data_IF_705402033685
#
_entry.id   IF_705402033685
#
_cell.length_a   1.000
_cell.length_b   1.000
_cell.length_c   1.000
_cell.angle_alpha   90.00
_cell.angle_beta   90.00
_cell.angle_gamma   90.00
#
_symmetry.space_group_name_H-M   'P 1'
#
loop_
_entity.id
_entity.type
_entity.pdbx_description
1 polymer ?
#
# COMPACT_ATOMS: atom_id res chain seq x y z
N UNK A 1 22.89 14.43 -25.95
CA UNK A 1 23.17 13.92 -27.62
C UNK A 1 24.07 12.70 -26.07
N UNK A 2 23.76 11.13 -27.11
CA UNK A 2 24.40 10.29 -26.54
C UNK A 2 26.10 10.01 -26.13
N UNK A 3 26.28 9.71 -25.01
CA UNK A 3 27.68 10.08 -24.64
C UNK A 3 28.40 8.94 -25.54
N UNK A 4 29.78 9.09 -26.32
CA UNK A 4 30.18 8.23 -27.43
C UNK A 4 31.10 6.99 -26.59
N UNK A 5 31.68 7.48 -25.19
CA UNK A 5 32.63 6.57 -24.47
C UNK A 5 32.25 5.07 -24.26
N UNK A 6 33.50 4.33 -24.80
CA UNK A 6 33.37 3.32 -25.09
C UNK A 6 34.66 2.53 -24.66
N UNK A 7 35.40 3.53 -24.36
CA UNK A 7 36.65 2.83 -23.54
C UNK A 7 37.25 3.68 -22.23
N UNK A 8 37.80 3.05 -21.39
CA UNK A 8 38.53 3.54 -19.92
C UNK A 8 40.11 3.57 -19.98
N UNK A 9 40.56 4.58 -20.61
CA UNK A 9 41.95 4.23 -21.30
C UNK A 9 42.84 4.48 -19.95
N UNK A 10 44.04 3.47 -19.92
CA UNK A 10 44.97 3.43 -18.93
C UNK A 10 46.11 4.36 -19.67
N UNK A 11 46.75 4.96 -18.99
CA UNK A 11 48.09 5.74 -19.32
C UNK A 11 49.10 4.92 -18.60
N UNK A 12 49.95 4.92 -19.65
CA UNK A 12 51.48 4.94 -19.62
C UNK A 12 52.46 5.56 -18.83
N UNK A 13 53.74 5.44 -18.83
CA UNK A 13 54.59 6.11 -17.96
C UNK A 13 55.15 7.30 -18.96
N UNK A 14 55.06 8.09 -18.60
CA UNK A 14 55.67 9.48 -20.05
C UNK A 14 54.89 9.55 -21.29
N UNK A 15 53.75 9.09 -20.91
CA UNK A 15 52.50 9.34 -22.13
C UNK A 15 51.93 10.66 -22.46
N UNK A 16 51.86 11.71 -23.14
CA UNK A 16 51.04 12.98 -23.36
C UNK A 16 49.94 12.57 -23.38
N UNK A 17 49.24 12.90 -22.30
CA UNK A 17 47.66 13.42 -22.55
C UNK A 17 46.85 14.29 -23.73
N UNK A 18 46.45 13.86 -24.39
CA UNK A 18 45.80 14.30 -25.35
C UNK A 18 44.68 15.14 -24.36
N UNK A 19 44.15 16.05 -25.14
CA UNK A 19 42.67 16.80 -24.76
C UNK A 19 41.24 15.91 -24.85
N UNK A 20 41.37 15.03 -25.69
CA UNK A 20 40.56 13.94 -26.01
C UNK A 20 40.76 12.82 -24.75
N UNK A 21 41.88 12.69 -24.40
CA UNK A 21 41.77 11.32 -22.95
C UNK A 21 41.34 12.28 -21.95
N UNK A 22 42.44 13.33 -21.74
CA UNK A 22 41.42 14.00 -20.27
C UNK A 22 39.84 14.27 -20.61
N UNK A 23 39.29 14.23 -21.59
CA UNK A 23 37.99 14.76 -21.99
C UNK A 23 36.81 13.35 -21.00
N UNK A 24 38.00 12.56 -21.78
CA UNK A 24 37.24 10.97 -21.62
C UNK A 24 37.43 10.37 -20.31
N UNK A 25 38.31 11.06 -19.27
CA UNK A 25 38.62 10.39 -18.11
C UNK A 25 38.05 11.60 -16.62
N UNK A 26 38.74 12.59 -16.90
CA UNK A 26 38.60 13.74 -15.84
C UNK A 26 37.74 14.73 -15.77
N UNK A 27 37.00 15.02 -17.09
CA UNK A 27 35.79 15.89 -17.45
C UNK A 27 34.69 15.92 -17.08
N UNK A 28 33.97 14.53 -16.45
CA UNK A 28 32.90 13.83 -16.07
C UNK A 28 33.36 13.48 -14.41
N UNK A 29 34.50 13.39 -13.74
CA UNK A 29 34.57 12.38 -12.59
C UNK A 29 33.81 10.89 -12.70
N UNK A 30 32.84 10.39 -13.55
CA UNK A 30 31.91 9.19 -13.71
C UNK A 30 32.24 9.36 -14.97
N UNK A 31 32.59 8.12 -15.28
CA UNK A 31 32.30 7.50 -16.82
C UNK A 31 31.18 7.53 -17.04
N UNK A 32 30.28 7.59 -18.66
CA UNK A 32 29.13 7.69 -18.93
C UNK A 32 28.63 6.29 -19.85
N UNK A 33 28.09 5.31 -19.83
CA UNK A 33 27.82 3.96 -20.91
C UNK A 33 26.64 4.59 -21.24
N UNK A 34 25.93 4.17 -22.61
CA UNK A 34 24.83 4.40 -23.13
C UNK A 34 24.27 3.08 -22.65
N UNK A 35 24.92 2.10 -22.32
CA UNK A 35 24.50 0.71 -22.17
C UNK A 35 25.30 -0.25 -21.31
N UNK A 36 24.63 -1.24 -20.38
CA UNK A 36 25.37 -2.28 -19.85
C UNK A 36 26.44 -2.69 -20.34
N UNK A 37 25.47 -3.30 -21.93
CA UNK A 37 26.76 -3.73 -22.80
C UNK A 37 27.92 -3.13 -23.18
N UNK A 38 28.11 -1.38 -23.50
CA UNK A 38 28.66 -0.47 -23.74
C UNK A 38 29.75 -0.67 -22.48
N UNK A 39 28.96 -0.48 -21.37
CA UNK A 39 30.26 -0.66 -20.14
C UNK A 39 30.98 -1.85 -19.81
N UNK A 40 30.05 -2.86 -19.78
CA UNK A 40 30.99 -4.30 -19.60
C UNK A 40 32.26 -4.43 -20.64
N UNK A 41 31.65 -3.87 -22.06
CA UNK A 41 32.81 -3.72 -23.43
C UNK A 41 34.09 -3.02 -22.90
N UNK A 42 34.22 -1.64 -22.07
CA UNK A 42 34.87 -0.99 -21.62
C UNK A 42 35.89 -0.86 -20.63
N UNK A 43 36.06 -2.38 -20.47
CA UNK A 43 37.08 -2.86 -19.39
C UNK A 43 37.09 -3.96 -19.75
N UNK A 44 38.97 -4.39 -19.43
CA UNK A 44 39.86 -5.67 -19.51
C UNK A 44 40.23 -5.60 -20.62
N UNK A 45 39.73 -4.83 -22.06
CA UNK A 45 40.40 -5.42 -22.89
C UNK A 45 41.81 -4.68 -23.18
N UNK A 46 42.34 -4.99 -24.47
CA UNK A 46 44.37 -4.75 -24.48
C UNK A 46 44.15 -3.20 -24.46
N UNK A 47 44.63 -2.61 -23.85
CA UNK A 47 44.92 -1.41 -23.17
C UNK A 47 43.73 -0.51 -22.43
N UNK A 48 42.81 -1.51 -22.04
CA UNK A 48 41.81 -0.65 -21.33
C UNK A 48 41.85 -1.15 -19.50
N UNK A 49 41.02 -0.22 -18.72
CA UNK A 49 41.32 -0.58 -17.65
C UNK A 49 40.95 -1.56 -17.03
N UNK A 50 41.32 -2.28 -16.20
CA UNK A 50 40.15 -3.70 -15.25
C UNK A 50 39.59 -3.13 -14.49
N UNK A 51 38.43 -3.69 -14.63
CA UNK A 51 37.49 -3.54 -13.46
C UNK A 51 37.91 -4.29 -12.40
N UNK A 52 37.96 -2.90 -11.64
CA UNK A 52 37.97 -2.73 -9.76
C UNK A 52 36.81 -2.69 -8.94
N UNK A 53 37.02 -2.87 -8.02
CA UNK A 53 35.96 -3.04 -6.54
C UNK A 53 36.04 -1.55 -6.36
N UNK A 54 35.01 -0.73 -6.29
CA UNK A 54 34.60 0.56 -5.87
C UNK A 54 34.86 1.78 -7.69
N UNK A 55 34.41 0.77 -8.71
CA UNK A 55 34.18 1.29 -10.18
C UNK A 55 33.06 2.28 -10.02
N UNK A 56 32.89 3.02 -10.23
CA UNK A 56 31.98 4.58 -10.26
C UNK A 56 31.38 4.41 -12.05
N UNK A 57 29.98 4.42 -12.84
CA UNK A 57 29.72 4.65 -13.78
C UNK A 57 28.57 5.31 -13.64
N UNK A 58 27.95 6.11 -14.33
CA UNK A 58 26.30 5.89 -14.92
C UNK A 58 25.82 5.18 -16.02
N UNK A 59 25.14 5.15 -16.54
CA UNK A 59 24.05 4.17 -17.50
C UNK A 59 23.15 5.30 -17.85
N UNK A 60 23.09 5.53 -19.24
CA UNK A 60 21.73 6.21 -19.75
C UNK A 60 20.70 5.80 -20.01
N UNK A 61 21.07 4.51 -20.37
CA UNK A 61 19.57 4.08 -20.90
C UNK A 61 18.37 3.52 -19.31
N UNK A 62 19.26 3.44 -18.40
CA UNK A 62 18.22 3.58 -17.30
C UNK A 62 18.67 4.87 -16.10
N UNK A 63 19.00 5.71 -16.54
CA UNK A 63 19.42 6.94 -15.67
C UNK A 63 19.79 6.99 -13.77
N UNK A 64 20.67 5.37 -13.98
CA UNK A 64 21.52 5.36 -12.81
C UNK A 64 22.89 5.27 -12.67
N UNK A 65 23.43 5.42 -11.39
CA UNK A 65 24.53 5.53 -11.05
C UNK A 65 25.11 4.21 -10.37
N UNK A 66 26.30 3.21 -10.97
CA UNK A 66 26.30 1.83 -10.63
C UNK A 66 28.40 2.33 -10.02
N UNK A 67 28.07 1.12 -8.85
CA UNK A 67 29.03 0.60 -8.17
C UNK A 67 29.40 -0.62 -8.66
N UNK A 68 30.72 -0.92 -9.02
CA UNK A 68 31.13 -2.30 -8.77
C UNK A 68 31.78 -2.71 -7.33
N UNK A 69 30.97 -3.85 -6.79
CA UNK A 69 31.18 -4.36 -5.76
C UNK A 69 32.86 -5.58 -5.42
N UNK A 70 33.53 -5.94 -6.61
CA UNK A 70 33.78 -6.74 -6.84
C UNK A 70 33.53 -7.95 -7.25
N UNK A 71 32.71 -8.23 -8.05
CA UNK A 71 31.95 -9.07 -8.35
C UNK A 71 30.66 -8.68 -9.26
N UNK A 72 29.44 -7.56 -8.95
CA UNK A 72 28.75 -7.31 -9.51
C UNK A 72 28.40 -6.04 -9.88
N UNK A 73 27.99 -5.43 -10.65
CA UNK A 73 27.47 -3.98 -10.56
C UNK A 73 26.23 -3.40 -9.76
N UNK A 74 26.37 -2.83 -8.57
CA UNK A 74 25.17 -2.35 -7.88
C UNK A 74 25.21 -0.93 -8.50
N UNK A 75 23.61 -0.95 -8.04
CA UNK A 75 22.84 0.60 -8.12
C UNK A 75 22.95 1.40 -7.27
N UNK A 76 23.62 2.40 -7.01
CA UNK A 76 24.10 3.56 -6.53
C UNK A 76 23.16 4.69 -6.14
N UNK A 77 21.65 4.45 -5.51
CA UNK A 77 20.82 5.20 -5.50
C UNK A 77 19.98 5.51 -4.33
N UNK A 78 18.83 6.42 -3.89
CA UNK A 78 18.06 5.96 -2.60
C UNK A 78 17.80 4.57 -2.30
N UNK A 79 18.43 3.97 -1.50
CA UNK A 79 17.63 2.58 -1.46
C UNK A 79 16.06 2.66 -1.57
N UNK A 80 15.72 1.66 -2.46
CA UNK A 80 14.25 1.10 -2.84
C UNK A 80 13.47 1.90 -1.29
N UNK A 81 13.20 2.96 -1.62
CA UNK A 81 12.09 3.08 -0.04
C UNK A 81 11.71 2.21 0.76
N UNK A 82 12.61 1.90 1.55
CA UNK A 82 11.93 0.58 2.52
C UNK A 82 9.84 1.00 2.34
N UNK A 83 9.53 -0.19 1.88
CA UNK A 83 7.98 0.04 1.53
C UNK A 83 7.82 0.53 3.19
N UNK A 84 7.04 2.07 3.23
CA UNK A 84 6.48 2.91 4.40
C UNK A 84 5.80 1.78 4.86
N UNK A 85 5.59 1.90 6.29
CA UNK A 85 4.73 0.71 6.79
C UNK A 85 3.66 0.34 6.25
N UNK A 86 2.86 1.48 5.13
CA UNK A 86 1.25 1.44 4.82
C UNK A 86 1.62 1.50 2.93
N UNK A 87 1.00 0.54 2.77
CA UNK A 87 0.84 1.05 0.82
C UNK A 87 -0.45 1.72 0.27
N UNK A 88 -0.41 2.89 -0.20
CA UNK A 88 -2.18 2.83 -1.18
C UNK A 88 -2.34 2.30 -2.01
N UNK A 89 -3.54 1.20 -1.70
CA UNK A 89 -4.05 -0.01 -2.81
C UNK A 89 -5.14 0.71 -3.40
N UNK A 90 -6.22 1.02 -2.69
CA UNK A 90 -7.52 2.38 -3.50
C UNK A 90 -8.36 3.28 -2.92
N UNK A 91 -8.73 3.75 -3.51
CA UNK A 91 -9.56 4.72 -2.36
C UNK A 91 -10.69 5.37 -3.61
N UNK A 92 -11.97 5.64 -3.08
CA UNK A 92 -12.74 5.78 -3.91
C UNK A 92 -14.30 6.62 -3.44
N UNK A 93 -15.00 6.60 -3.48
CA UNK A 93 -16.85 6.99 -3.39
C UNK A 93 -17.16 5.65 -2.66
N UNK A 94 -18.35 5.82 -1.84
CA UNK A 94 -19.10 4.49 -1.62
C UNK A 94 -19.84 4.14 -2.06
N UNK A 95 -20.33 5.44 -3.28
CA UNK A 95 -21.41 5.47 -4.53
C UNK A 95 -23.09 5.68 -3.75
N UNK A 96 -24.21 5.68 -4.48
CA UNK A 96 -25.41 5.73 -3.89
C UNK A 96 -26.42 4.52 -3.58
N UNK A 97 -25.79 3.40 -3.39
CA UNK A 97 -26.57 2.26 -3.15
C UNK A 97 -27.06 2.00 -1.83
N UNK A 98 -27.82 0.84 -1.69
CA UNK A 98 -27.91 0.41 -0.07
C UNK A 98 -26.83 -0.65 0.25
N UNK A 99 -25.30 -0.96 -0.72
CA UNK A 99 -24.48 -1.28 -0.50
C UNK A 99 -23.18 -1.00 -1.05
N UNK A 100 -22.23 -0.91 -0.83
CA UNK A 100 -20.98 -0.51 -1.55
C UNK A 100 -19.76 -1.46 -1.03
N UNK A 101 -19.08 -1.97 -2.24
CA UNK A 101 -18.53 -3.00 -2.04
C UNK A 101 -16.79 -2.80 -2.41
N UNK A 102 -15.93 -3.64 -1.65
CA UNK A 102 -14.39 -2.73 -2.64
C UNK A 102 -14.65 -3.53 -3.76
N UNK A 103 -13.43 -3.17 -4.31
CA UNK A 103 -13.33 -4.18 -5.77
C UNK A 103 -12.57 -5.60 -5.24
N UNK A 104 -12.87 -6.37 -6.18
CA UNK A 104 -12.48 -8.00 -5.68
C UNK A 104 -11.08 -7.71 -5.95
N UNK A 105 -10.28 -8.64 -5.57
CA UNK A 105 -8.82 -8.58 -5.04
C UNK A 105 -8.19 -7.54 -4.41
N UNK A 106 -9.17 -6.78 -3.84
CA UNK A 106 -8.68 -5.73 -2.55
C UNK A 106 -7.83 -5.83 -1.42
N UNK A 107 -8.07 -7.13 -1.11
CA UNK A 107 -7.20 -8.49 0.10
C UNK A 107 -6.80 -8.88 -0.73
N UNK A 108 -4.75 -9.23 -1.22
CA UNK A 108 -4.19 -10.01 -1.29
C UNK A 108 -3.12 -10.72 -0.96
N UNK A 109 -2.24 -11.27 -1.00
CA UNK A 109 -1.22 -12.40 0.12
C UNK A 109 -0.20 -11.53 -0.20
N UNK A 110 -0.17 -10.17 -0.55
CA UNK A 110 0.90 -9.06 -0.07
C UNK A 110 0.99 -8.81 1.07
N UNK A 111 -0.18 -8.44 1.62
CA UNK A 111 -0.35 -8.19 3.26
C UNK A 111 -0.99 -8.79 3.60
N UNK A 112 -0.54 -9.21 5.14
CA UNK A 112 -1.57 -9.71 6.12
C UNK A 112 -2.96 -8.79 6.67
N UNK A 113 -2.55 -7.78 6.85
CA UNK A 113 -3.29 -6.99 6.92
C UNK A 113 -3.73 -5.94 6.60
N UNK A 114 -4.81 -4.61 7.11
CA UNK A 114 -5.13 -3.68 6.19
C UNK A 114 -6.16 -2.81 6.89
N UNK A 115 -5.83 -1.10 6.53
CA UNK A 115 -6.33 -0.35 7.20
C UNK A 115 -7.36 0.41 5.97
N UNK A 116 -8.62 0.81 6.26
CA UNK A 116 -9.87 1.21 5.92
C UNK A 116 -9.47 2.42 6.35
N UNK A 117 -9.65 3.88 5.89
CA UNK A 117 -10.24 5.01 6.55
C UNK A 117 -11.52 5.63 5.45
N UNK A 118 -12.09 5.56 6.44
CA UNK A 118 -13.59 6.36 5.97
C UNK A 118 -13.90 7.34 6.17
N UNK A 119 -14.59 8.46 5.49
CA UNK A 119 -14.45 9.93 5.40
C UNK A 119 -15.71 10.11 5.47
N UNK A 120 -16.81 10.91 6.13
CA UNK A 120 -17.87 11.32 6.11
C UNK A 120 -19.16 10.52 5.09
N UNK A 121 -19.26 9.07 5.41
CA UNK A 121 -20.31 8.23 4.80
C UNK A 121 -21.51 8.82 5.64
N UNK A 122 -22.40 8.76 4.92
CA UNK A 122 -23.63 9.46 4.84
C UNK A 122 -24.87 8.75 4.27
N UNK A 123 -25.52 8.71 5.05
CA UNK A 123 -27.27 8.02 4.57
C UNK A 123 -28.22 8.82 4.39
N UNK A 124 -29.80 8.28 3.73
CA UNK A 124 -30.67 8.82 3.72
C UNK A 124 -31.52 8.63 5.22
N UNK A 125 -31.18 7.98 5.91
CA UNK A 125 -31.67 7.44 7.66
C UNK A 125 -31.10 6.84 8.12
N UNK A 126 -31.15 7.16 9.60
CA UNK A 126 -30.65 6.53 10.44
C UNK A 126 -30.69 5.20 10.79
N UNK A 127 -29.37 4.82 10.23
CA UNK A 127 -29.44 3.17 10.54
C UNK A 127 -28.11 2.75 10.74
N UNK A 128 -27.87 1.84 11.73
CA UNK A 128 -26.22 0.65 11.19
C UNK A 128 -25.73 0.74 10.04
N UNK A 129 -24.40 0.73 10.41
CA UNK A 129 -23.24 0.32 9.11
C UNK A 129 -22.74 -0.95 9.59
N UNK A 130 -23.24 -1.95 8.45
CA UNK A 130 -22.38 -3.13 9.00
C UNK A 130 -21.43 -3.27 7.90
N UNK A 131 -20.36 -4.37 8.11
CA UNK A 131 -19.41 -5.28 7.27
C UNK A 131 -19.64 -6.30 6.58
N UNK A 132 -19.73 -7.13 5.69
CA UNK A 132 -19.77 -8.54 5.26
C UNK A 132 -18.11 -8.53 4.84
N UNK A 133 -17.54 -9.93 4.86
CA UNK A 133 -16.42 -10.76 4.00
C UNK A 133 -16.68 -10.50 2.62
N UNK A 134 -15.96 -10.73 1.87
CA UNK A 134 -16.15 -11.09 0.04
C UNK A 134 -15.42 -12.59 0.08
N UNK A 135 -15.63 -13.37 -0.39
CA UNK A 135 -14.73 -14.49 -0.94
C UNK A 135 -15.23 -14.64 -2.49
N UNK A 136 -14.07 -14.09 -3.52
CA UNK A 136 -14.88 -14.66 -4.92
C UNK A 136 -15.87 -13.55 -5.38
N UNK A 137 -15.72 -12.33 -5.09
CA UNK A 137 -16.60 -10.95 -5.44
C UNK A 137 -18.51 -11.42 -4.65
N UNK A 138 -18.56 -12.62 -3.81
CA UNK A 138 -19.82 -12.80 -3.21
C UNK A 138 -19.75 -12.76 -1.46
N UNK A 139 -20.68 -12.04 -1.27
CA UNK A 139 -21.13 -11.74 0.10
C UNK A 139 -20.65 -13.12 1.50
N UNK A 140 -20.35 -12.92 2.29
CA UNK A 140 -20.48 -13.95 3.23
C UNK A 140 -21.28 -13.46 4.19
N UNK A 141 -22.46 -14.46 4.07
CA UNK A 141 -23.40 -14.09 4.97
C UNK A 141 -24.36 -15.49 5.51
N UNK A 142 -23.21 -15.87 6.25
CA UNK A 142 -23.19 -17.07 7.33
C UNK A 142 -23.32 -17.03 8.66
N UNK A 143 -23.84 -17.33 9.60
CA UNK A 143 -24.22 -16.75 10.94
C UNK A 143 -22.91 -16.81 11.49
N UNK A 144 -21.46 -16.38 11.51
CA UNK A 144 -20.05 -17.72 12.11
C UNK A 144 -19.91 -15.67 12.55
N UNK A 145 -20.32 -14.39 12.24
CA UNK A 145 -20.12 -13.64 12.68
C UNK A 145 -19.88 -13.21 13.80
N UNK A 146 -18.64 -12.90 14.87
CA UNK A 146 -18.57 -12.48 16.77
C UNK A 146 -18.19 -11.27 16.89
N UNK A 147 -19.12 -10.55 17.22
CA UNK A 147 -18.24 -8.80 17.37
C UNK A 147 -18.85 -8.26 18.53
N UNK A 148 -18.12 -7.63 19.36
CA UNK A 148 -18.43 -6.72 20.70
C UNK A 148 -18.59 -4.69 20.07
N UNK A 149 -19.36 -4.36 20.18
CA UNK A 149 -19.16 -2.54 20.37
C UNK A 149 -19.76 -2.14 21.43
N UNK A 150 -19.14 -0.95 21.49
CA UNK A 150 -19.27 0.12 22.75
C UNK A 150 -19.48 1.50 21.99
N UNK A 151 -20.54 1.96 22.71
CA UNK A 151 -20.56 3.83 22.02
C UNK A 151 -20.09 4.46 23.56
N UNK A 152 -18.96 5.72 23.08
CA UNK A 152 -19.04 7.07 23.93
C UNK A 152 -19.47 8.29 23.56
N UNK A 153 -20.69 8.70 24.09
CA UNK A 153 -21.28 10.02 23.91
C UNK A 153 -20.35 11.34 24.09
N UNK A 154 -20.55 12.35 23.28
CA UNK A 154 -19.96 13.45 23.94
C UNK A 154 -20.23 14.02 25.34
N UNK A 155 -21.10 13.80 25.79
CA UNK A 155 -21.69 13.73 27.19
C UNK A 155 -21.04 13.03 28.10
N UNK A 156 -19.82 12.40 27.34
CA UNK A 156 -18.74 11.48 28.65
C UNK A 156 -19.90 10.28 29.10
N UNK A 157 -20.89 10.09 28.69
CA UNK A 157 -21.61 8.67 28.71
C UNK A 157 -20.89 7.14 28.09
N UNK A 158 -20.92 6.33 28.29
CA UNK A 158 -20.53 5.01 28.12
C UNK A 158 -22.28 4.40 27.66
N UNK A 159 -22.03 3.82 26.73
CA UNK A 159 -23.42 3.05 26.68
C UNK A 159 -22.60 1.71 26.19
N UNK A 160 -22.75 0.37 26.41
CA UNK A 160 -23.05 -0.77 25.54
C UNK A 160 -23.88 -1.21 24.66
N UNK A 161 -23.25 -1.11 23.42
CA UNK A 161 -24.20 -1.05 22.21
C UNK A 161 -24.61 -2.66 21.46
N UNK A 162 -24.17 -3.77 22.46
CA UNK A 162 -24.33 -4.72 22.81
C UNK A 162 -23.21 -5.66 21.73
N UNK A 163 -23.22 -6.23 21.14
CA UNK A 163 -22.47 -7.97 20.27
C UNK A 163 -23.48 -8.68 19.32
N UNK A 164 -22.64 -9.32 18.68
CA UNK A 164 -23.68 -10.30 17.71
C UNK A 164 -22.54 -11.19 18.04
N UNK A 165 -23.49 -12.75 18.71
CA UNK A 165 -22.83 -14.20 18.33
C UNK A 165 -23.26 -14.36 17.16
N UNK A 166 -22.74 -15.19 16.52
CA UNK A 166 -23.46 -16.22 15.44
C UNK A 166 -23.90 -14.99 14.14
N UNK A 167 -23.02 -13.58 14.21
CA UNK A 167 -24.47 -12.82 13.64
C UNK A 167 -23.73 -12.92 11.54
N UNK A 168 -24.42 -12.08 10.77
CA UNK A 168 -24.46 -12.49 9.56
C UNK A 168 -23.51 -11.24 9.11
N UNK A 169 -22.97 -10.91 10.07
CA UNK A 169 -22.36 -9.71 10.02
C UNK A 169 -21.40 -8.99 10.72
N UNK A 170 -20.79 -8.31 10.50
CA UNK A 170 -19.96 -7.18 11.97
C UNK A 170 -20.19 -6.03 12.00
N UNK A 171 -20.75 -5.07 12.92
CA UNK A 171 -21.21 -4.05 13.41
C UNK A 171 -19.76 -3.24 12.92
N UNK A 172 -20.14 -1.67 12.38
CA UNK A 172 -19.20 -1.14 12.06
C UNK A 172 -19.52 0.16 12.37
N UNK A 173 -20.84 0.71 12.53
CA UNK A 173 -20.49 2.17 13.19
C UNK A 173 -22.57 2.84 13.02
N UNK A 174 -22.53 3.80 13.46
CA UNK A 174 -23.61 4.73 13.01
C UNK A 174 -24.12 5.61 11.99
N UNK A 175 -24.95 5.89 11.85
CA UNK A 175 -25.17 6.99 10.94
C UNK A 175 -26.79 7.40 11.62
N UNK A 176 -26.82 8.55 11.88
CA UNK A 176 -27.75 9.68 12.48
C UNK A 176 -28.46 10.30 11.72
N UNK A 177 -29.81 10.22 11.58
CA UNK A 177 -30.50 10.73 10.45
C UNK A 177 -30.66 12.18 10.81
N UNK A 178 -29.56 12.81 10.84
CA UNK A 178 -29.65 14.40 11.14
C UNK A 178 -28.93 14.94 10.40
N UNK A 179 -28.99 15.89 9.62
CA UNK A 179 -28.16 16.64 8.33
C UNK A 179 -26.84 16.94 8.16
N UNK A 180 -26.36 16.47 9.05
CA UNK A 180 -24.87 16.69 10.17
C UNK A 180 -24.61 15.11 10.40
N UNK A 181 -25.24 13.94 10.02
CA UNK A 181 -24.69 12.83 10.77
C UNK A 181 -24.12 12.22 9.46
N UNK A 182 -23.05 12.19 9.26
CA UNK A 182 -22.16 11.29 8.63
C UNK A 182 -20.87 10.67 9.39
N UNK A 183 -20.94 9.24 8.73
CA UNK A 183 -19.57 8.66 10.05
C UNK A 183 -18.12 8.94 8.89
N UNK A 184 -17.47 8.66 9.99
CA UNK A 184 -15.68 8.68 9.82
C UNK A 184 -15.11 7.90 10.86
N UNK A 185 -14.20 6.96 10.09
CA UNK A 185 -13.36 6.68 11.03
C UNK A 185 -12.14 6.04 10.28
N UNK A 186 -11.93 4.45 10.95
CA UNK A 186 -11.02 3.29 10.31
C UNK A 186 -11.66 2.05 11.44
N UNK A 187 -10.98 0.87 9.84
CA UNK A 187 -11.15 -0.02 10.10
C UNK A 187 -9.83 -0.85 9.76
N UNK A 188 -9.69 -1.70 10.78
CA UNK A 188 -8.67 -2.40 10.86
C UNK A 188 -8.93 -4.34 10.00
N UNK A 189 -8.43 -4.37 9.29
CA UNK A 189 -8.93 -5.98 9.20
C UNK A 189 -7.53 -6.81 9.33
N UNK A 190 -7.81 -7.91 9.55
CA UNK A 190 -6.64 -8.96 10.32
C UNK A 190 -6.57 -10.34 9.75
N UNK A 191 -5.34 -10.34 8.57
CA UNK A 191 -5.52 -11.91 8.31
C UNK A 191 -6.67 -11.97 7.35
N UNK A 192 -7.31 -11.29 6.46
CA UNK A 192 -8.13 -12.11 5.40
C UNK A 192 -7.67 -13.16 3.97
N UNK A 193 -6.34 -13.11 4.22
CA UNK A 193 -6.14 -13.57 3.02
C UNK A 193 -5.47 -15.35 3.64
N UNK A 194 -5.02 -15.26 5.21
CA UNK A 194 -4.73 -16.18 5.87
C UNK A 194 -5.82 -17.29 5.47
N UNK A 195 -5.64 -18.82 5.23
CA UNK A 195 -6.77 -19.65 5.64
C UNK A 195 -6.80 -19.91 6.76
N UNK A 196 -7.33 -18.92 8.17
CA UNK A 196 -7.67 -18.59 9.38
C UNK A 196 -8.32 -17.53 9.87
N UNK A 197 -8.57 -17.69 10.96
CA UNK A 197 -9.30 -16.50 11.31
C UNK A 197 -9.32 -15.33 11.20
N UNK A 198 -10.29 -14.64 10.06
CA UNK A 198 -10.04 -13.19 10.22
C UNK A 198 -10.44 -12.31 10.98
N UNK A 199 -10.07 -11.10 12.09
CA UNK A 199 -10.45 -10.56 12.70
C UNK A 199 -10.65 -9.09 12.23
N UNK A 200 -11.39 -7.94 12.79
CA UNK A 200 -11.58 -6.60 12.62
C UNK A 200 -11.46 -5.97 13.90
N UNK A 201 -10.90 -4.80 13.97
CA UNK A 201 -11.04 -3.50 14.81
C UNK A 201 -11.72 -2.01 14.24
N UNK A 202 -12.70 -1.41 14.66
CA UNK A 202 -13.13 -0.36 14.27
C UNK A 202 -13.62 0.79 15.43
N UNK A 203 -12.94 1.33 14.79
CA UNK A 203 -13.60 3.10 15.37
C UNK A 203 -14.14 3.81 14.60
N UNK A 204 -15.36 4.28 14.93
CA UNK A 204 -16.26 5.09 14.02
C UNK A 204 -16.58 6.76 14.98
N UNK A 205 -16.66 7.92 13.90
CA UNK A 205 -17.51 8.90 14.66
C UNK A 205 -18.50 9.72 14.00
N UNK A 206 -19.47 9.81 14.39
CA UNK A 206 -20.98 10.68 13.98
C UNK A 206 -20.82 11.47 15.05
N UNK A 207 -21.66 12.52 14.59
CA UNK A 207 -22.21 13.55 15.38
C UNK A 207 -22.83 13.17 16.86
N UNK A 208 -21.48 13.74 17.83
CA UNK A 208 -22.08 13.32 18.88
C UNK A 208 -21.63 11.96 19.88
N UNK A 209 -21.20 11.33 18.79
CA UNK A 209 -21.11 9.72 19.24
C UNK A 209 -19.88 8.97 19.07
N UNK A 210 -18.53 8.50 19.53
CA UNK A 210 -17.74 7.18 19.11
C UNK A 210 -18.18 6.11 19.28
N UNK A 211 -18.02 5.05 18.31
CA UNK A 211 -18.34 3.58 18.37
C UNK A 211 -17.07 2.99 18.06
N UNK A 212 -16.65 2.11 19.01
CA UNK A 212 -15.58 1.17 19.07
C UNK A 212 -16.02 -0.37 19.01
N UNK A 213 -15.56 -1.14 17.81
CA UNK A 213 -16.33 -2.44 17.76
C UNK A 213 -15.10 -3.13 17.29
N UNK A 214 -15.36 -4.65 17.27
CA UNK A 214 -14.35 -5.85 17.35
C UNK A 214 -14.41 -6.82 17.00
N UNK A 215 -14.25 -7.91 16.56
CA UNK A 215 -14.65 -9.08 16.31
C UNK A 215 -13.64 -10.25 15.57
N UNK A 216 -14.48 -11.16 14.89
CA UNK A 216 -13.61 -11.95 14.43
C UNK A 216 -14.74 -13.16 13.28
N UNK A 217 -14.75 -13.58 12.42
CA UNK A 217 -15.22 -14.38 11.96
C UNK A 217 -14.89 -16.19 12.10
N UNK A 218 -16.03 -17.50 12.35
CA UNK A 218 -15.16 -18.62 12.36
C UNK A 218 -15.18 -19.37 11.72
N UNK A 219 -14.66 -18.77 10.35
CA UNK A 219 -14.50 -19.36 8.96
C UNK A 219 -13.03 -19.00 8.58
N UNK A 220 -12.55 -20.13 8.29
CA UNK A 220 -11.12 -20.42 7.86
C UNK A 220 -11.36 -20.73 6.39
N UNK A 221 -11.97 -19.06 5.96
CA UNK A 221 -11.71 -18.34 4.45
C UNK A 221 -10.86 -17.74 4.11
N UNK A 222 -10.36 -17.60 2.90
CA UNK A 222 -9.65 -16.43 2.14
C UNK A 222 -10.82 -15.19 1.87
N UNK A 223 -10.01 -13.90 1.97
CA UNK A 223 -11.53 -13.11 1.68
C UNK A 223 -10.49 -12.26 0.52
N UNK A 224 -11.17 -11.90 -0.76
CA UNK A 224 -10.31 -10.93 -1.59
C UNK A 224 -11.07 -9.36 -1.04
N UNK A 225 -12.27 -9.07 -0.25
CA UNK A 225 -12.78 -7.70 -0.62
C UNK A 225 -13.40 -7.48 0.62
N UNK A 226 -14.46 -6.60 0.94
CA UNK A 226 -15.49 -6.38 1.99
C UNK A 226 -16.63 -5.68 1.18
N UNK A 227 -18.14 -5.81 1.64
CA UNK A 227 -19.00 -5.59 1.80
C UNK A 227 -19.20 -4.49 2.60
N UNK A 228 -19.41 -2.94 2.90
CA UNK A 228 -20.55 -1.97 3.82
C UNK A 228 -21.74 -1.71 3.11
N UNK A 229 -22.46 -1.78 4.19
CA UNK A 229 -24.34 -1.84 3.99
C UNK A 229 -24.97 -1.29 4.88
N UNK A 230 -25.85 -1.07 4.74
CA UNK A 230 -27.08 -0.21 5.36
C UNK A 230 -28.05 -1.35 5.51
N UNK A 231 -28.05 -1.38 7.28
CA UNK A 231 -29.12 -2.05 8.47
C UNK A 231 -30.18 -1.48 7.87
N UNK A 232 -31.80 -2.28 7.27
CA UNK A 232 -32.70 -1.31 6.67
C UNK A 232 -33.01 -0.63 5.27
N UNK A 233 -31.75 -1.17 4.47
CA UNK A 233 -32.13 -0.86 3.34
C UNK A 233 -31.73 0.91 2.95
N UNK A 234 -31.43 1.63 4.06
CA UNK A 234 -30.91 3.09 3.64
C UNK A 234 -29.85 3.00 2.62
N UNK A 235 -30.04 4.17 1.97
CA UNK A 235 -28.79 4.75 0.51
C UNK A 235 -27.98 5.36 0.85
N UNK A 236 -26.91 5.04 0.48
CA UNK A 236 -25.98 6.41 1.04
C UNK A 236 -26.10 7.24 0.08
N UNK A 237 -25.98 8.45 0.27
CA UNK A 237 -25.67 10.17 -0.32
C UNK A 237 -24.13 10.58 -0.19
N UNK A 238 -23.14 9.93 0.52
CA UNK A 238 -21.92 10.43 0.44
C UNK A 238 -21.06 9.83 1.05
N UNK A 239 -19.77 9.76 1.02
CA UNK A 239 -18.85 9.27 1.50
C UNK A 239 -17.47 8.62 0.45
N UNK A 240 -16.27 8.46 1.10
CA UNK A 240 -15.41 8.28 0.67
C UNK A 240 -14.35 7.38 1.65
N UNK A 241 -13.81 6.52 0.53
CA UNK A 241 -12.74 4.92 1.80
C UNK A 241 -11.51 5.76 0.82
N UNK A 242 -10.38 4.87 1.76
CA UNK A 242 -9.23 4.73 0.99
C UNK A 242 -8.46 3.24 1.88
N UNK A 243 -8.10 2.87 1.49
CA UNK A 243 -7.64 1.70 1.36
C UNK A 243 -6.03 1.08 1.38
N UNK A 244 -5.47 1.02 2.57
CA UNK A 244 -4.14 0.68 2.73
C UNK A 244 -3.98 -0.73 2.95
N UNK A 245 -2.77 -1.03 2.52
CA UNK A 245 -2.31 -2.61 3.20
C UNK A 245 -0.96 -2.59 3.69
N UNK A 246 -1.16 -3.06 5.12
CA UNK A 246 0.00 -3.09 5.87
C UNK A 246 1.28 -3.82 5.66
N UNK A 247 2.61 -3.46 5.54
CA UNK A 247 3.53 -4.12 5.68
C UNK A 247 3.73 -4.76 6.40
N UNK A 248 4.15 -6.06 6.41
CA UNK A 248 4.92 -6.93 7.64
C UNK A 248 6.13 -6.40 7.24
N UNK A 249 6.99 -6.37 8.77
CA UNK A 249 8.28 -6.09 8.80
C UNK A 249 9.34 -7.11 9.01
#
# INVERSE_FOLDING_TARGET
MANTQITVPIFTTLEVLSSADQNLTAGTGCPVFATTVTRDAAFGGAGEKVLAEGQICYLESTNVVQLYDGANWQTVGPAAAASSGMTFISGGSVGTGTSFSLPNNSFTATYQNYLILWSQVGKSAGVDLNFRLRATGTDTTSNDYNFGCFTVSTSGTYGAVGGGANAAFWSFGECNNTSLGTTSGYSYIYGPQVADLTAYGSQTYTSGLAKYSAGRINLSNQYDSLTLFSAGGSVFNSGNYKLYGLADS
#
